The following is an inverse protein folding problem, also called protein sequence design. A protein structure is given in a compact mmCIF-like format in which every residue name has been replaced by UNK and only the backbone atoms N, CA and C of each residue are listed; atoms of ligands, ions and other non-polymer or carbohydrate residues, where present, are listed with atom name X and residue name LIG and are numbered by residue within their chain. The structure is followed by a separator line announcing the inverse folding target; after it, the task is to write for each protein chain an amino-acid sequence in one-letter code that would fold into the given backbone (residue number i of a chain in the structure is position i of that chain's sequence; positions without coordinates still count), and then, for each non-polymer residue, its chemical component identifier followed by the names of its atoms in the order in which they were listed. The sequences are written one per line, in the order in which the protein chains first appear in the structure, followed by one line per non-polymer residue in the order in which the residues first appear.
data_IF_587318108005
#
_entry.id   IF_587318108005
#
_cell.length_a   1.000
_cell.length_b   1.000
_cell.length_c   1.000
_cell.angle_alpha   90.00
_cell.angle_beta   90.00
_cell.angle_gamma   90.00
#
_symmetry.space_group_name_H-M   'P 1'
#
loop_
_entity.id
_entity.type
_entity.pdbx_description
1 polymer ?
#
# COMPACT_ATOMS: atom_id res chain seq x y z
N UNK A 1 6.22 24.16 -8.69
CA UNK A 1 6.24 22.91 -7.80
C UNK A 1 5.37 21.81 -7.90
N UNK A 2 3.89 22.53 -8.02
CA UNK A 2 2.95 21.93 -8.10
C UNK A 2 2.08 22.04 -9.44
N UNK A 3 2.83 22.56 -10.22
CA UNK A 3 1.93 22.97 -11.67
C UNK A 3 1.72 21.76 -12.55
N UNK A 4 2.69 20.77 -12.25
CA UNK A 4 2.45 18.90 -13.26
C UNK A 4 1.54 18.47 -12.68
N UNK A 5 0.40 18.39 -13.64
CA UNK A 5 -1.23 17.61 -13.30
C UNK A 5 -0.48 15.90 -13.26
N UNK A 6 0.39 15.69 -13.71
CA UNK A 6 0.77 13.93 -13.20
C UNK A 6 1.45 13.57 -12.20
N UNK A 7 2.02 14.79 -11.58
CA UNK A 7 2.41 14.38 -10.48
C UNK A 7 1.52 14.67 -9.09
N UNK A 8 0.44 15.62 -9.54
CA UNK A 8 -0.67 15.58 -8.63
C UNK A 8 -1.65 14.62 -8.76
N UNK A 9 -1.67 13.80 -10.08
CA UNK A 9 -2.42 12.69 -10.09
C UNK A 9 -1.73 11.47 -9.20
N UNK A 10 -0.29 11.44 -9.71
CA UNK A 10 0.49 10.65 -8.90
C UNK A 10 0.28 10.48 -7.57
N UNK A 11 0.56 11.86 -6.52
CA UNK A 11 0.24 11.88 -5.43
C UNK A 11 -1.30 11.73 -4.64
N UNK A 12 -2.19 11.86 -5.62
CA UNK A 12 -3.42 11.41 -5.04
C UNK A 12 -3.42 10.06 -5.25
N UNK A 13 -3.51 8.83 -6.44
CA UNK A 13 -3.33 7.71 -6.37
C UNK A 13 -2.37 6.88 -5.60
N UNK A 14 -1.30 7.35 -5.04
CA UNK A 14 -0.77 7.11 -4.03
C UNK A 14 -1.02 6.73 -3.08
N UNK A 15 -1.61 8.44 -2.48
CA UNK A 15 -2.42 8.40 -1.00
C UNK A 15 -3.68 7.40 -1.40
N UNK A 16 -4.14 6.92 -2.53
CA UNK A 16 -5.65 6.47 -2.56
C UNK A 16 -5.11 5.20 -2.39
N UNK A 17 -4.01 4.23 -2.78
CA UNK A 17 -3.42 3.14 -2.76
C UNK A 17 -3.02 3.00 -1.05
N UNK A 18 -2.49 3.81 -0.23
CA UNK A 18 -1.59 3.73 1.11
C UNK A 18 -3.18 3.37 1.63
N UNK A 19 -4.01 4.09 1.60
CA UNK A 19 -5.45 4.19 2.32
C UNK A 19 -6.20 2.77 1.97
N UNK A 20 -6.16 2.40 0.80
CA UNK A 20 -6.53 0.62 0.06
C UNK A 20 -5.84 -0.41 1.24
N UNK A 21 -4.79 -0.33 0.97
CA UNK A 21 -3.61 -0.79 1.30
C UNK A 21 -4.19 -1.40 3.17
N UNK A 22 -3.89 0.02 3.66
CA UNK A 22 -3.77 -0.12 5.29
C UNK A 22 -5.34 -0.82 6.09
N UNK A 23 -6.64 -0.14 4.85
CA UNK A 23 -7.96 -1.17 5.00
C UNK A 23 -7.81 -2.67 4.91
N UNK A 24 -7.27 -2.90 3.52
CA UNK A 24 -6.97 -4.04 3.64
C UNK A 24 -6.22 -5.14 4.70
N UNK A 25 -5.29 -4.64 5.12
CA UNK A 25 -4.09 -5.17 6.07
C UNK A 25 -4.71 -4.90 7.69
N UNK A 26 -5.86 -4.07 7.67
CA UNK A 26 -5.57 -4.12 9.28
C UNK A 26 -7.02 -4.83 9.33
N UNK A 27 -7.19 -5.42 8.64
CA UNK A 27 -8.21 -6.15 9.10
C UNK A 27 -7.65 -7.61 9.78
N UNK A 28 -6.41 -8.22 9.20
CA UNK A 28 -5.84 -8.83 9.03
C UNK A 28 -5.02 -8.43 10.68
N UNK A 29 -4.41 -7.34 10.75
CA UNK A 29 -3.87 -7.14 12.04
C UNK A 29 -4.84 -7.39 13.51
N UNK A 30 -6.18 -6.84 13.18
CA UNK A 30 -7.14 -6.39 14.15
C UNK A 30 -7.60 -7.73 14.44
N UNK A 31 -8.02 -8.75 13.47
CA UNK A 31 -8.98 -9.89 13.46
C UNK A 31 -8.31 -10.99 14.89
N UNK A 32 -7.18 -11.22 14.97
CA UNK A 32 -7.04 -11.96 16.33
C UNK A 32 -7.08 -11.19 17.96
N UNK A 33 -7.05 -10.36 17.92
CA UNK A 33 -7.07 -9.31 19.19
C UNK A 33 -8.28 -9.02 19.40
N UNK A 34 -9.46 -8.82 18.53
CA UNK A 34 -10.87 -8.48 18.94
C UNK A 34 -11.21 -9.82 18.74
N UNK A 35 -11.26 -11.28 18.09
CA UNK A 35 -12.21 -11.98 18.11
C UNK A 35 -11.14 -12.57 19.34
N UNK A 36 -10.34 -12.88 20.02
CA UNK A 36 -9.78 -13.23 21.06
C UNK A 36 -10.44 -12.55 22.35
N UNK A 37 -11.19 -11.29 22.50
CA UNK A 37 -11.62 -10.22 22.91
C UNK A 37 -11.01 -10.07 24.07
N UNK A 38 -8.92 -9.91 23.72
CA UNK A 38 -7.92 -9.54 24.48
C UNK A 38 -8.27 -7.92 24.69
N UNK A 39 -9.11 -7.17 23.28
CA UNK A 39 -8.88 -5.60 23.38
C UNK A 39 -10.50 -5.42 22.69
N UNK A 40 -10.81 -3.94 22.87
CA UNK A 40 -11.93 -3.63 21.97
C UNK A 40 -11.51 -3.69 21.05
N UNK A 41 -12.55 -3.42 20.00
CA UNK A 41 -12.07 -3.23 18.35
C UNK A 41 -11.95 -1.32 18.61
N UNK A 42 -12.12 -0.53 19.07
CA UNK A 42 -11.43 0.45 19.15
C UNK A 42 -9.75 0.69 19.36
N UNK A 43 -9.64 0.24 20.53
CA UNK A 43 -8.69 0.21 20.99
C UNK A 43 -7.71 -0.39 19.97
N UNK A 44 -7.95 -1.80 19.98
CA UNK A 44 -7.50 -2.42 18.75
C UNK A 44 -6.70 -1.50 17.49
N UNK A 45 -7.82 -0.64 16.93
CA UNK A 45 -7.79 -0.08 15.57
C UNK A 45 -7.01 0.84 15.93
N UNK A 46 -7.15 1.61 16.68
CA UNK A 46 -5.83 3.13 17.64
C UNK A 46 -4.67 2.31 17.77
N UNK A 47 -4.12 1.28 18.30
CA UNK A 47 -2.96 0.86 18.36
C UNK A 47 -2.33 0.46 17.01
N UNK A 48 -3.44 0.07 16.10
CA UNK A 48 -3.06 -0.21 14.93
C UNK A 48 -2.39 0.41 13.84
N UNK A 49 -3.03 2.10 13.85
CA UNK A 49 -3.11 2.97 13.15
C UNK A 49 -2.03 3.53 13.87
N UNK A 50 -1.38 3.49 14.76
CA UNK A 50 -0.10 3.94 15.86
C UNK A 50 1.00 3.80 15.05
N UNK A 51 0.94 2.48 15.07
CA UNK A 51 1.96 0.92 14.84
C UNK A 51 2.15 1.54 13.19
N UNK A 52 1.21 1.18 12.99
CA UNK A 52 1.35 1.51 11.04
C UNK A 52 2.15 2.76 10.72
N UNK A 53 1.40 4.24 11.69
CA UNK A 53 2.31 4.75 11.31
C UNK A 53 3.40 5.48 11.44
N UNK A 54 3.80 5.17 13.11
CA UNK A 54 5.29 5.28 13.51
C UNK A 54 6.14 4.26 13.09
N UNK A 55 6.12 3.13 12.66
CA UNK A 55 6.99 1.73 12.01
C UNK A 55 7.79 2.31 10.87
N UNK A 56 7.31 2.95 9.82
CA UNK A 56 8.78 3.41 9.52
C UNK A 56 9.50 4.46 9.87
N UNK A 57 8.98 5.41 11.14
CA UNK A 57 9.59 5.94 11.47
C UNK A 57 11.21 5.42 13.02
N UNK A 58 10.76 4.19 12.77
CA UNK A 58 11.16 3.27 14.14
C UNK A 58 12.06 2.51 13.32
N UNK A 59 11.23 1.90 12.64
CA UNK A 59 12.24 1.03 11.71
C UNK A 59 12.70 0.89 10.77
N UNK A 60 12.48 2.27 10.03
CA UNK A 60 13.22 2.47 8.79
C UNK A 60 12.28 1.98 7.61
N UNK A 61 12.91 2.25 6.23
CA UNK A 61 12.23 2.43 5.13
C UNK A 61 12.89 0.93 4.14
N UNK A 62 13.75 0.02 4.59
CA UNK A 62 14.16 -0.83 4.09
C UNK A 62 13.66 -1.60 3.23
N UNK A 63 12.44 -1.96 2.99
CA UNK A 63 11.94 -2.76 2.26
C UNK A 63 11.44 -2.13 0.76
N UNK A 64 11.12 -0.52 0.97
CA UNK A 64 10.43 0.19 0.03
C UNK A 64 12.38 0.29 -0.74
N UNK A 65 13.30 0.16 -0.34
CA UNK A 65 14.23 0.23 -0.91
C UNK A 65 14.68 -0.85 -1.57
N UNK A 66 14.27 -1.57 -1.01
CA UNK A 66 14.88 -3.05 -1.75
C UNK A 66 14.00 -3.52 -3.01
N UNK A 67 12.70 -3.01 -2.51
CA UNK A 67 11.38 -2.86 -3.37
C UNK A 67 11.80 -1.70 -4.70
N UNK A 68 12.15 -0.96 -4.50
CA UNK A 68 12.56 0.17 -5.57
C UNK A 68 14.15 -0.26 -6.39
N UNK A 69 15.14 -0.44 -5.59
CA UNK A 69 15.81 -0.91 -6.05
C UNK A 69 16.53 -1.96 -7.06
N UNK A 70 16.33 -3.12 -6.82
CA UNK A 70 16.02 -4.45 -7.21
C UNK A 70 15.33 -5.29 -7.80
N UNK A 71 13.69 -4.36 -8.56
CA UNK A 71 12.56 -4.78 -9.47
C UNK A 71 12.88 -3.89 -10.56
N UNK A 72 13.21 -2.91 -10.66
CA UNK A 72 13.11 -1.98 -12.06
C UNK A 72 14.50 -1.59 -12.45
N UNK A 73 15.39 -0.98 -13.77
CA UNK A 73 15.95 -0.46 -14.19
C UNK A 73 15.77 1.00 -13.51
N UNK A 74 16.93 1.48 -12.97
CA UNK A 74 16.98 3.19 -12.82
C UNK A 74 16.07 4.35 -13.95
N UNK A 75 16.57 3.54 -15.16
CA UNK A 75 15.80 4.39 -16.04
C UNK A 75 14.75 3.90 -16.63
N UNK A 76 13.54 3.02 -15.92
CA UNK A 76 12.90 2.19 -15.97
C UNK A 76 11.35 3.14 -14.87
N UNK A 77 11.90 3.86 -13.91
CA UNK A 77 11.35 4.37 -12.64
C UNK A 77 10.58 6.07 -13.28
N UNK A 78 9.53 5.29 -13.82
CA UNK A 78 9.27 7.52 -14.30
C UNK A 78 7.59 7.45 -13.07
N UNK A 79 7.06 8.86 -13.70
CA UNK A 79 5.71 8.90 -13.02
C UNK A 79 4.93 8.17 -14.02
N UNK A 80 4.97 7.85 -15.19
CA UNK A 80 3.74 6.55 -16.10
C UNK A 80 4.00 5.09 -15.56
N UNK A 81 5.58 4.81 -15.48
CA UNK A 81 5.42 3.29 -14.66
C UNK A 81 5.08 3.69 -13.47
N UNK A 82 5.17 4.56 -12.85
CA UNK A 82 4.59 4.55 -11.17
C UNK A 82 3.08 4.54 -11.21
N UNK A 83 2.47 5.84 -12.18
CA UNK A 83 0.71 5.74 -12.24
C UNK A 83 0.48 4.32 -12.86
N UNK A 84 1.00 3.33 -13.66
CA UNK A 84 0.29 2.44 -14.47
C UNK A 84 0.03 1.42 -13.19
N UNK A 85 1.31 1.62 -12.06
CA UNK A 85 1.81 -0.39 -11.36
C UNK A 85 0.38 0.34 -9.69
N UNK A 86 0.50 1.68 -9.59
CA UNK A 86 -0.90 2.58 -8.62
C UNK A 86 -1.77 1.81 -9.07
N UNK A 87 -2.91 2.25 -10.79
CA UNK A 87 -3.50 2.02 -11.02
C UNK A 87 -4.16 0.35 -10.99
N UNK A 88 -2.77 -0.29 -11.45
CA UNK A 88 -3.25 -1.96 -11.54
C UNK A 88 -3.02 -2.20 -9.73
N UNK A 89 -2.91 -1.85 -9.05
CA UNK A 89 -2.61 -2.71 -7.35
C UNK A 89 -3.75 -1.75 -7.21
N UNK A 90 -4.28 -0.58 -7.26
CA UNK A 90 -5.49 -0.29 -6.37
C UNK A 90 -6.70 -0.90 -7.09
N UNK A 91 -6.83 -1.08 -8.45
CA UNK A 91 -7.85 -1.92 -9.54
C UNK A 91 -7.87 -3.36 -8.78
N UNK A 92 -6.42 -3.94 -8.65
CA UNK A 92 -6.76 -5.45 -7.95
C UNK A 92 -6.83 -5.31 -6.67
N UNK A 93 -6.50 -4.67 -5.48
CA UNK A 93 -7.05 -4.42 -4.30
C UNK A 93 -8.99 -4.33 -4.00
N UNK A 94 -9.35 -3.51 -5.32
CA UNK A 94 -10.79 -3.44 -5.25
C UNK A 94 -11.18 -4.34 -5.51
N UNK A 95 -11.21 -5.66 -6.56
CA UNK A 95 -11.85 -6.54 -6.79
C UNK A 95 -11.47 -7.53 -6.07
N UNK A 96 -10.43 -7.55 -5.14
CA UNK A 96 -9.69 -9.09 -4.78
C UNK A 96 -11.58 -8.44 -3.21
N UNK A 97 -10.75 -7.10 -3.05
CA UNK A 97 -11.91 -7.03 -1.74
C UNK A 97 -13.50 -7.30 -1.81
N UNK A 98 -13.55 -6.79 -3.11
CA UNK A 98 -15.06 -7.17 -3.43
C UNK A 98 -15.74 -8.92 -3.66
N UNK A 99 -14.52 -9.52 -3.96
CA UNK A 99 -15.01 -10.95 -4.12
C UNK A 99 -14.41 -11.64 -2.40
N UNK A 100 -14.20 -10.73 -1.50
CA UNK A 100 -13.50 -11.45 -0.52
C UNK A 100 -12.29 -12.16 -0.01
N UNK A 101 -11.57 -11.88 -0.96
CA UNK A 101 -10.54 -12.43 -0.84
C UNK A 101 -8.70 -11.77 -0.34
N UNK A 102 -8.58 -12.33 0.59
CA UNK A 102 -7.19 -12.68 1.36
C UNK A 102 -5.93 -12.05 0.13
N UNK A 103 -5.82 -10.99 -0.50
CA UNK A 103 -4.85 -10.16 -1.43
C UNK A 103 -3.59 -9.80 -0.46
N UNK A 104 -2.35 -9.27 -1.09
CA UNK A 104 -1.32 -8.83 -1.28
C UNK A 104 -1.03 -7.82 -2.19
N UNK A 105 -1.03 -6.35 -1.46
CA UNK A 105 -0.84 -5.50 -2.11
C UNK A 105 0.66 -5.18 -2.94
N UNK A 106 1.32 -5.60 -1.70
CA UNK A 106 2.53 -5.09 -2.04
C UNK A 106 3.11 -6.36 -3.46
N UNK A 107 2.59 -7.40 -3.75
CA UNK A 107 2.87 -8.19 -4.78
C UNK A 107 1.78 -7.34 -6.12
N UNK A 108 0.93 -7.13 -5.68
CA UNK A 108 -0.33 -6.21 -6.89
C UNK A 108 0.48 -5.27 -7.32
N UNK A 109 0.97 -4.04 -6.52
CA UNK A 109 1.77 -3.21 -6.67
C UNK A 109 3.34 -4.05 -7.36
N UNK A 110 3.93 -4.45 -7.25
CA UNK A 110 5.54 -5.54 -8.01
C UNK A 110 4.81 -6.29 -9.71
N UNK A 111 3.82 -6.37 -9.56
CA UNK A 111 2.92 -7.29 -10.69
C UNK A 111 2.86 -6.07 -11.57
N UNK A 112 2.37 -4.79 -11.12
CA UNK A 112 2.20 -4.01 -11.56
C UNK A 112 3.32 -3.07 -12.26
N UNK A 113 4.28 -2.64 -11.43
CA UNK A 113 5.82 -2.05 -11.89
C UNK A 113 6.19 -2.98 -12.92
N UNK A 114 6.57 -4.51 -12.25
CA UNK A 114 6.98 -5.16 -13.70
C UNK A 114 6.19 -5.38 -14.79
N UNK A 115 4.69 -5.45 -15.17
CA UNK A 115 4.04 -5.36 -15.87
C UNK A 115 3.68 -4.08 -16.77
N UNK A 116 4.74 -2.71 -16.34
CA UNK A 116 4.70 -1.12 -17.05
C UNK A 116 5.93 -1.07 -17.33
N UNK A 117 6.87 -2.14 -16.54
CA UNK A 117 8.34 -1.63 -17.12
C UNK A 117 8.95 -2.60 -18.22
#
# INVERSE_FOLDING_TARGET
MFQDPLLLLFLALALAFDFLNGFHDSANIVAVVITSRAMSPRLALLWTALGEFLGPFIFGVAVAHTIGAELLSPEAITIETALAALLAAITWNLITWWLGLPSSSSHALIGGLVGAG
#
